data_IF_849334255022
#
_entry.id   IF_849334255022
#
_cell.length_a   1.000
_cell.length_b   1.000
_cell.length_c   1.000
_cell.angle_alpha   90.00
_cell.angle_beta   90.00
_cell.angle_gamma   90.00
#
_symmetry.space_group_name_H-M   'P 1'
#
loop_
_entity.id
_entity.type
_entity.pdbx_description
1 polymer ?
#
# COMPACT_ATOMS: atom_id res chain seq x y z
N UNK A 1 -10.69 -15.13 -12.62
CA UNK A 1 -10.46 -13.98 -12.32
C UNK A 1 -11.18 -12.40 -12.44
N UNK A 2 -11.70 -12.44 -13.43
CA UNK A 2 -12.44 -11.63 -13.76
C UNK A 2 -13.68 -11.31 -12.62
N UNK A 3 -14.84 -12.27 -12.60
CA UNK A 3 -15.75 -11.88 -11.50
C UNK A 3 -15.35 -11.88 -10.11
N UNK A 4 -14.36 -12.36 -9.41
CA UNK A 4 -13.46 -12.13 -8.36
C UNK A 4 -13.20 -10.57 -8.14
N UNK A 5 -12.49 -10.04 -9.13
CA UNK A 5 -11.91 -9.05 -9.24
C UNK A 5 -13.19 -7.97 -8.95
N UNK A 6 -14.73 -8.07 -9.73
CA UNK A 6 -15.89 -7.11 -9.57
C UNK A 6 -16.32 -7.35 -8.06
N UNK A 7 -16.50 -8.30 -7.93
CA UNK A 7 -16.90 -8.89 -6.37
C UNK A 7 -16.04 -8.09 -5.47
N UNK A 8 -14.79 -8.14 -5.68
CA UNK A 8 -13.86 -7.65 -4.50
C UNK A 8 -13.74 -6.54 -4.65
N UNK A 9 -13.86 -5.26 -6.12
CA UNK A 9 -14.27 -3.86 -6.30
C UNK A 9 -15.32 -3.77 -5.53
N UNK A 10 -16.69 -4.13 -5.55
CA UNK A 10 -17.70 -3.90 -5.24
C UNK A 10 -17.73 -4.12 -3.68
N UNK A 11 -17.26 -5.38 -2.98
CA UNK A 11 -17.15 -4.93 -1.66
C UNK A 11 -16.47 -3.96 -1.21
N UNK A 12 -15.35 -3.56 -1.66
CA UNK A 12 -14.05 -2.54 -1.74
C UNK A 12 -14.51 -1.06 -1.49
N UNK A 13 -15.39 -0.46 -2.53
CA UNK A 13 -16.55 0.70 -2.60
C UNK A 13 -17.92 0.80 -1.52
N UNK A 14 -18.59 -0.79 -1.24
CA UNK A 14 -18.93 -0.72 -0.32
C UNK A 14 -18.80 -0.61 1.42
N UNK A 15 -17.65 -1.66 1.94
CA UNK A 15 -17.01 -1.39 2.68
C UNK A 15 -16.25 0.17 3.29
N UNK A 16 -16.06 0.55 1.98
CA UNK A 16 -15.44 1.68 2.25
C UNK A 16 -16.36 2.88 2.33
N UNK A 17 -17.69 3.05 1.70
CA UNK A 17 -18.77 4.00 2.14
C UNK A 17 -19.21 3.71 3.77
N UNK A 18 -19.19 2.58 4.30
CA UNK A 18 -19.93 2.09 5.34
C UNK A 18 -18.86 2.43 6.10
N UNK A 19 -17.49 2.89 6.06
CA UNK A 19 -16.65 3.24 7.14
C UNK A 19 -16.72 4.85 7.01
N UNK A 20 -17.06 5.60 5.95
CA UNK A 20 -16.70 6.87 6.10
C UNK A 20 -18.18 7.48 6.69
N UNK A 21 -19.64 6.92 6.66
CA UNK A 21 -20.59 7.28 7.06
C UNK A 21 -20.18 7.17 8.55
N UNK A 22 -19.68 6.10 9.14
CA UNK A 22 -18.73 6.11 10.46
C UNK A 22 -18.08 6.84 11.03
N UNK A 23 -17.37 6.97 10.36
CA UNK A 23 -16.01 8.38 10.54
C UNK A 23 -16.50 9.97 10.35
N UNK A 24 -18.01 10.11 9.25
CA UNK A 24 -17.85 11.17 9.65
C UNK A 24 -19.44 11.69 10.76
N UNK A 25 -20.01 10.68 11.49
CA UNK A 25 -20.93 10.63 11.97
C UNK A 25 -20.59 10.10 13.90
N UNK A 26 -19.65 9.92 13.71
CA UNK A 26 -19.27 9.51 15.21
C UNK A 26 -18.28 10.48 15.54
N UNK A 27 -18.96 10.84 16.66
CA UNK A 27 -18.29 12.05 17.40
C UNK A 27 -17.38 12.02 18.11
N UNK A 28 -16.98 10.55 18.58
CA UNK A 28 -15.66 10.40 19.76
C UNK A 28 -14.67 10.50 19.09
N UNK A 29 -14.21 10.13 17.61
CA UNK A 29 -12.91 9.95 16.60
C UNK A 29 -12.30 11.36 17.30
N UNK A 30 -11.53 10.92 18.12
CA UNK A 30 -10.18 12.21 18.39
C UNK A 30 -8.58 12.23 17.43
N UNK A 31 -8.38 13.25 17.34
CA UNK A 31 -6.88 13.18 16.65
C UNK A 31 -6.14 12.26 17.22
N UNK A 32 -6.34 11.65 18.88
CA UNK A 32 -5.19 10.46 18.98
C UNK A 32 -5.28 9.33 18.43
N UNK A 33 -6.51 8.95 18.16
CA UNK A 33 -6.94 7.76 17.25
C UNK A 33 -6.59 7.60 16.19
N UNK A 34 -5.46 8.86 15.50
CA UNK A 34 -5.04 8.93 13.74
C UNK A 34 -3.68 8.26 13.50
N UNK A 35 -4.11 7.30 12.79
CA UNK A 35 -2.51 6.46 12.48
C UNK A 35 -2.90 6.03 11.54
N UNK A 36 -1.49 5.29 10.28
CA UNK A 36 -1.79 5.19 9.42
C UNK A 36 -2.67 3.55 8.89
N UNK A 37 -2.83 3.09 9.94
CA UNK A 37 -3.79 2.28 9.74
C UNK A 37 -5.04 2.70 8.64
N UNK A 38 -5.68 4.21 8.98
CA UNK A 38 -6.72 4.83 8.40
C UNK A 38 -6.27 4.89 6.54
N UNK A 39 -4.78 4.20 6.19
CA UNK A 39 -4.45 3.93 4.95
C UNK A 39 -5.03 2.74 4.40
N UNK A 40 -6.03 1.83 5.17
CA UNK A 40 -6.39 0.54 4.32
C UNK A 40 -7.94 1.00 3.64
N UNK A 41 -8.56 1.65 3.71
CA UNK A 41 -9.70 2.45 3.14
C UNK A 41 -9.16 3.01 1.28
N UNK A 42 -8.11 4.15 1.53
CA UNK A 42 -7.56 4.21 0.24
C UNK A 42 -6.56 3.29 -0.57
N UNK A 43 -5.65 2.68 0.61
CA UNK A 43 -4.77 1.56 -0.37
C UNK A 43 -6.02 0.47 -0.81
N UNK A 44 -7.26 0.38 -0.56
CA UNK A 44 -7.85 -0.48 -0.93
C UNK A 44 -8.44 -0.62 -2.65
N UNK A 45 -8.57 0.82 -2.56
CA UNK A 45 -9.17 1.66 -3.80
C UNK A 45 -8.06 1.50 -4.96
N UNK A 46 -6.46 1.88 -4.42
CA UNK A 46 -5.19 1.62 -5.40
C UNK A 46 -5.11 0.15 -5.60
N UNK A 47 -5.97 -1.22 -5.11
CA UNK A 47 -5.62 -2.14 -5.76
C UNK A 47 -6.38 -2.69 -6.75
N UNK A 48 -7.16 -1.95 -6.80
CA UNK A 48 -8.52 -2.44 -7.53
C UNK A 48 -8.05 -2.32 -8.68
N UNK A 49 -7.41 -0.99 -9.23
CA UNK A 49 -6.50 -0.79 -10.81
C UNK A 49 -5.58 -1.87 -10.72
N UNK A 50 -4.95 -2.51 -10.25
CA UNK A 50 -3.63 -3.54 -10.45
C UNK A 50 -4.12 -4.39 -11.44
N UNK A 51 -5.39 -5.21 -11.08
CA UNK A 51 -6.52 -6.13 -11.55
C UNK A 51 -7.15 -5.44 -12.23
N UNK A 52 -7.81 -4.48 -12.40
CA UNK A 52 -8.39 -4.20 -13.65
C UNK A 52 -7.45 -3.58 -15.11
N UNK A 53 -6.36 -3.01 -15.13
CA UNK A 53 -5.52 -2.85 -16.21
C UNK A 53 -4.99 -4.01 -16.56
N UNK A 54 -4.96 -4.93 -15.88
CA UNK A 54 -4.37 -6.50 -16.64
C UNK A 54 -5.18 -7.22 -17.06
N UNK A 55 -7.00 -6.86 -16.58
CA UNK A 55 -7.92 -7.87 -16.78
C UNK A 55 -8.37 -7.27 -18.00
N UNK A 56 -7.98 -5.84 -18.32
CA UNK A 56 -8.66 -5.39 -19.27
C UNK A 56 -7.79 -5.74 -20.51
N UNK A 57 -6.90 -6.34 -20.52
CA UNK A 57 -6.26 -6.63 -21.68
C UNK A 57 -6.39 -8.21 -22.20
N UNK A 58 -6.95 -8.78 -21.12
CA UNK A 58 -7.65 -10.65 -21.17
C UNK A 58 -8.86 -10.52 -21.93
N UNK A 59 -9.69 -9.15 -21.45
CA UNK A 59 -10.88 -9.41 -21.79
C UNK A 59 -11.04 -7.91 -22.71
N UNK A 60 -10.58 -7.61 -23.86
CA UNK A 60 -11.26 -6.57 -24.76
C UNK A 60 -12.91 -5.88 -24.63
N UNK A 61 -13.44 -6.83 -25.15
CA UNK A 61 -14.71 -6.69 -24.64
C UNK A 61 -15.23 -5.82 -23.40
N UNK A 62 -14.94 -6.22 -22.61
CA UNK A 62 -14.83 -5.52 -20.84
C UNK A 62 -13.98 -4.02 -21.01
N UNK A 63 -12.87 -4.01 -21.56
CA UNK A 63 -11.81 -3.13 -21.56
C UNK A 63 -12.25 -1.74 -21.13
N UNK A 64 -13.43 -1.39 -21.99
CA UNK A 64 -13.72 0.16 -21.08
C UNK A 64 -14.49 0.29 -19.99
N UNK A 65 -15.59 -0.65 -19.34
CA UNK A 65 -15.36 -0.94 -18.14
C UNK A 65 -14.48 -1.24 -17.08
N UNK A 66 -13.47 -1.91 -17.70
CA UNK A 66 -12.55 -2.37 -16.47
C UNK A 66 -11.44 -1.28 -16.51
N UNK A 67 -10.99 -0.51 -17.33
CA UNK A 67 -10.54 0.76 -17.48
C UNK A 67 -11.21 1.90 -16.73
N UNK A 68 -12.57 2.09 -16.93
CA UNK A 68 -12.94 3.15 -16.02
C UNK A 68 -12.96 2.84 -15.09
N UNK A 69 -13.34 1.74 -14.13
CA UNK A 69 -13.44 1.68 -12.65
C UNK A 69 -12.47 1.53 -12.20
N UNK A 70 -11.04 1.30 -13.12
CA UNK A 70 -9.73 1.60 -12.79
C UNK A 70 -8.94 2.77 -12.30
N UNK A 71 -9.26 3.45 -13.95
CA UNK A 71 -9.15 4.98 -13.32
C UNK A 71 -9.77 5.59 -12.63
N UNK A 72 -10.86 5.37 -12.06
CA UNK A 72 -11.80 6.17 -10.96
C UNK A 72 -11.03 5.70 -9.75
N UNK A 73 -11.25 4.62 -9.50
CA UNK A 73 -10.63 3.76 -8.41
C UNK A 73 -9.26 4.43 -7.65
N UNK A 74 -8.21 4.58 -9.19
CA UNK A 74 -6.80 5.23 -8.60
C UNK A 74 -7.02 6.49 -8.54
N UNK A 75 -8.32 7.45 -8.77
CA UNK A 75 -8.22 8.85 -8.71
C UNK A 75 -8.93 8.77 -7.44
N UNK A 76 -9.39 8.15 -7.15
CA UNK A 76 -10.19 7.87 -5.52
C UNK A 76 -8.95 7.85 -4.50
N UNK A 77 -8.26 6.45 -5.06
CA UNK A 77 -6.98 5.94 -3.97
C UNK A 77 -6.42 7.15 -3.65
N UNK A 78 -5.87 7.74 -4.71
CA UNK A 78 -4.88 8.65 -4.48
C UNK A 78 -5.03 9.68 -3.64
N UNK A 79 -6.28 10.63 -4.20
CA UNK A 79 -6.82 11.43 -3.61
C UNK A 79 -7.06 11.78 -1.85
N UNK A 80 -7.34 10.16 -1.32
CA UNK A 80 -7.81 10.01 -0.33
C UNK A 80 -6.46 9.61 0.60
N UNK A 81 -5.76 8.98 -0.01
CA UNK A 81 -4.22 8.55 0.50
C UNK A 81 -3.60 10.09 0.91
N UNK A 82 -3.74 11.32 0.01
CA UNK A 82 -3.28 12.58 0.58
C UNK A 82 -3.83 13.07 1.60
N UNK A 83 -5.09 12.93 1.86
CA UNK A 83 -6.08 13.93 2.66
C UNK A 83 -5.82 13.22 4.27
N UNK A 84 -5.62 11.75 4.11
CA UNK A 84 -5.75 10.68 5.24
C UNK A 84 -4.29 11.17 5.78
N UNK A 85 -3.31 11.30 4.50
CA UNK A 85 -1.96 11.39 5.19
C UNK A 85 -1.57 12.52 5.61
N UNK A 86 -1.76 13.65 5.14
CA UNK A 86 -1.63 14.85 5.75
C UNK A 86 -2.11 14.78 7.07
N UNK A 87 -3.81 14.55 7.32
CA UNK A 87 -4.45 13.94 8.98
C UNK A 87 -3.19 13.18 9.80
N UNK A 88 -2.84 12.37 9.21
CA UNK A 88 -1.67 11.45 10.17
C UNK A 88 -0.51 11.87 10.28
N UNK A 89 -0.11 12.44 9.55
CA UNK A 89 1.37 13.06 9.20
C UNK A 89 1.35 14.46 10.31
N UNK A 90 0.36 14.78 10.02
CA UNK A 90 0.00 16.14 11.05
C UNK A 90 0.21 16.20 12.61
N UNK A 91 -0.56 15.02 12.78
CA UNK A 91 -0.64 14.61 13.93
C UNK A 91 0.83 13.99 14.52
N UNK A 92 1.38 13.35 13.88
CA UNK A 92 2.83 13.00 14.42
C UNK A 92 3.70 13.81 14.68
N UNK A 93 3.46 14.96 13.81
CA UNK A 93 4.04 15.92 13.85
C UNK A 93 3.86 16.68 15.21
N UNK A 94 3.14 17.11 15.58
CA UNK A 94 2.80 17.86 17.08
C UNK A 94 2.32 17.26 18.08
N UNK A 95 1.65 15.71 18.14
CA UNK A 95 1.38 14.38 18.87
C UNK A 95 2.43 13.44 19.10
N UNK A 96 2.34 13.04 20.49
CA UNK A 96 3.19 11.51 20.55
C UNK A 96 2.89 10.61 19.67
N UNK A 97 3.98 9.54 19.33
CA UNK A 97 3.74 8.76 18.21
C UNK A 97 2.46 8.02 18.97
N UNK A 98 1.87 6.51 18.05
CA UNK A 98 0.86 6.10 18.81
C UNK A 98 1.58 4.66 19.55
N UNK A 99 0.80 4.27 20.16
CA UNK A 99 0.87 3.07 21.23
C UNK A 99 2.08 2.08 20.65
N UNK A 100 2.83 1.55 20.94
CA UNK A 100 3.91 0.73 21.03
C UNK A 100 3.14 -0.68 19.93
N UNK A 101 2.12 -0.82 20.50
CA UNK A 101 1.29 -1.98 19.58
C UNK A 101 0.40 -1.78 18.30
N UNK A 102 0.80 -0.08 17.64
CA UNK A 102 0.53 0.64 16.58
C UNK A 102 1.78 0.66 15.94
N UNK A 103 2.84 0.53 16.28
CA UNK A 103 4.25 1.45 15.78
C UNK A 103 4.81 0.72 14.29
N UNK A 104 3.80 -0.61 14.27
CA UNK A 104 3.82 -1.07 12.63
C UNK A 104 2.58 -0.93 11.98
N UNK A 105 2.12 0.23 12.02
CA UNK A 105 1.23 0.41 11.06
C UNK A 105 1.68 1.52 10.44
N UNK A 106 3.39 2.19 10.62
CA UNK A 106 3.88 3.23 10.50
C UNK A 106 4.44 2.70 8.85
N UNK A 107 4.55 1.51 8.50
CA UNK A 107 5.25 0.86 7.29
C UNK A 107 3.73 1.53 6.68
N UNK A 108 2.67 1.07 6.86
CA UNK A 108 1.46 1.27 5.94
C UNK A 108 2.00 2.66 4.82
N UNK A 109 2.50 3.42 5.28
CA UNK A 109 2.50 4.31 4.59
C UNK A 109 3.22 4.01 3.48
N UNK A 110 4.18 3.27 3.05
CA UNK A 110 4.97 3.07 2.27
C UNK A 110 4.00 2.32 1.13
N UNK A 111 2.65 1.71 1.24
CA UNK A 111 2.12 1.22 0.90
C UNK A 111 1.40 1.90 -0.54
N UNK A 112 0.57 3.08 -0.65
CA UNK A 112 0.21 4.09 -1.62
C UNK A 112 0.65 4.21 -2.49
N UNK A 113 2.15 4.78 -2.72
CA UNK A 113 2.97 4.97 -3.53
C UNK A 113 3.71 3.74 -4.40
N UNK A 114 4.09 2.90 -3.33
CA UNK A 114 4.52 1.55 -3.76
C UNK A 114 3.66 0.97 -4.98
N UNK A 115 2.29 0.95 -4.25
CA UNK A 115 1.04 0.73 -5.20
C UNK A 115 0.77 1.45 -6.70
N UNK A 116 1.17 2.51 -6.53
CA UNK A 116 0.85 3.76 -7.89
C UNK A 116 1.84 3.24 -8.73
N UNK A 117 3.12 3.17 -8.00
CA UNK A 117 4.67 2.20 -9.11
C UNK A 117 3.76 1.24 -9.56
N UNK A 118 3.12 0.46 -9.43
CA UNK A 118 2.76 -1.02 -10.09
C UNK A 118 1.48 -0.53 -11.02
N UNK A 119 0.64 0.08 -10.40
CA UNK A 119 -0.58 0.46 -10.80
C UNK A 119 -0.04 0.87 -12.51
N UNK A 120 0.82 2.07 -12.67
CA UNK A 120 1.83 3.05 -13.58
C UNK A 120 2.52 1.95 -14.66
N UNK A 121 3.11 0.74 -14.19
CA UNK A 121 3.84 -0.19 -14.67
C UNK A 121 2.91 -1.26 -15.34
N UNK A 122 1.48 -1.32 -14.73
CA UNK A 122 0.46 -2.57 -15.70
C UNK A 122 -0.44 -1.41 -16.48
N UNK A 123 -0.65 -0.23 -16.25
CA UNK A 123 -1.18 1.12 -17.35
C UNK A 123 0.07 0.82 -18.66
N UNK A 124 1.57 1.42 -18.38
CA UNK A 124 1.68 0.90 -19.51
C UNK A 124 1.98 0.02 -20.21
N UNK A 125 1.94 -1.38 -19.67
CA UNK A 125 2.17 -2.66 -20.28
C UNK A 125 0.92 -2.70 -21.64
N UNK A 126 -0.07 -2.57 -20.80
CA UNK A 126 -1.72 -2.19 -21.31
C UNK A 126 -1.91 -1.55 -22.54
N UNK A 127 -1.36 -0.36 -22.52
CA UNK A 127 -1.31 0.95 -23.92
C UNK A 127 -0.26 0.66 -24.56
N UNK A 128 0.73 -0.69 -24.24
CA UNK A 128 1.48 -0.70 -25.45
C UNK A 128 1.61 -1.81 -26.37
N UNK A 129 0.15 -2.62 -26.13
CA UNK A 129 -0.21 -3.76 -26.80
C UNK A 129 -1.64 -3.16 -27.24
N UNK A 130 -2.43 -2.21 -26.24
CA UNK A 130 -3.91 -1.89 -27.13
C UNK A 130 -3.97 0.08 -27.23
N UNK A 131 -4.38 0.62 -27.98
CA UNK A 131 -5.09 1.44 -28.10
C UNK A 131 -6.09 1.67 -27.65
N UNK A 132 -6.07 2.55 -26.19
CA UNK A 132 -7.41 3.25 -25.62
C UNK A 132 -6.92 4.57 -25.50
N UNK A 133 -8.44 5.12 -25.62
CA UNK A 133 -8.61 7.36 -25.10
C UNK A 133 -8.03 7.61 -26.60
N UNK A 134 -7.09 7.14 -27.37
CA UNK A 134 -6.56 7.66 -28.42
C UNK A 134 -5.30 8.06 -28.17
N UNK A 135 -5.04 7.21 -27.06
CA UNK A 135 -3.51 7.98 -26.63
C UNK A 135 -2.00 7.39 -27.14
N UNK A 136 -1.61 8.52 -27.63
CA UNK A 136 0.22 7.90 -28.33
C UNK A 136 0.61 6.88 -26.99
N UNK A 137 0.77 5.35 -27.41
CA UNK A 137 2.00 4.39 -26.69
C UNK A 137 3.40 5.30 -25.77
N UNK A 138 3.49 5.93 -27.06
CA UNK A 138 4.99 6.31 -26.71
C UNK A 138 5.08 7.11 -25.21
N UNK A 139 3.97 7.93 -25.23
CA UNK A 139 4.25 9.29 -24.52
C UNK A 139 3.34 8.67 -22.98
N UNK A 140 2.33 7.73 -23.19
CA UNK A 140 1.73 7.11 -22.12
C UNK A 140 3.17 6.19 -21.42
N UNK A 141 4.00 5.35 -21.65
CA UNK A 141 5.03 4.87 -21.71
C UNK A 141 5.86 5.59 -21.25
N UNK A 142 6.70 6.40 -21.79
CA UNK A 142 7.30 7.78 -20.74
C UNK A 142 6.78 8.42 -19.52
N UNK A 143 5.59 8.88 -19.35
CA UNK A 143 4.73 9.39 -18.56
C UNK A 143 4.49 8.54 -17.33
N UNK A 144 4.49 7.05 -17.64
CA UNK A 144 4.85 5.91 -16.52
C UNK A 144 5.88 5.56 -16.25
N UNK A 145 7.02 5.70 -17.04
CA UNK A 145 8.16 5.65 -16.72
C UNK A 145 8.81 6.36 -15.45
N UNK A 146 8.80 7.41 -15.77
CA UNK A 146 8.96 8.90 -14.81
C UNK A 146 7.99 8.84 -13.67
N UNK A 147 6.78 8.70 -13.62
CA UNK A 147 5.97 8.59 -12.74
C UNK A 147 6.07 7.42 -11.49
N UNK A 148 6.80 5.94 -12.49
CA UNK A 148 6.85 4.83 -11.46
C UNK A 148 8.53 5.11 -10.92
N UNK A 149 9.43 5.89 -11.39
CA UNK A 149 10.38 6.25 -10.52
C UNK A 149 10.35 7.16 -9.79
N UNK A 150 9.20 8.27 -9.72
CA UNK A 150 8.83 8.96 -8.94
C UNK A 150 8.14 8.38 -7.62
N UNK A 151 7.46 7.47 -8.12
CA UNK A 151 6.66 7.18 -6.24
C UNK A 151 7.31 6.49 -6.09
N UNK A 152 8.24 5.43 -6.39
CA UNK A 152 8.97 4.00 -6.07
C UNK A 152 9.87 4.86 -4.92
N UNK A 153 10.26 6.67 -5.48
CA UNK A 153 11.19 7.34 -4.77
C UNK A 153 10.46 7.26 -3.24
N UNK A 154 9.42 7.76 -3.05
CA UNK A 154 9.04 8.27 -2.10
C UNK A 154 8.55 6.91 -1.42
N UNK A 155 8.23 5.83 -1.74
CA UNK A 155 7.97 4.90 -1.13
C UNK A 155 9.04 3.96 -0.42
N UNK A 156 10.74 4.14 -1.09
CA UNK A 156 11.65 4.00 -0.50
C UNK A 156 12.08 4.58 0.46
N UNK A 157 12.18 6.20 0.26
CA UNK A 157 12.19 7.36 1.60
C UNK A 157 11.36 6.36 2.80
N UNK A 158 10.01 6.58 2.26
CA UNK A 158 9.15 6.08 3.54
C UNK A 158 9.79 5.33 4.29
N UNK A 159 10.30 4.07 3.66
CA UNK A 159 10.65 3.20 4.41
C UNK A 159 12.02 3.25 5.26
N UNK A 160 12.68 4.25 4.77
CA UNK A 160 13.86 4.71 5.41
C UNK A 160 12.90 5.58 7.01
N UNK A 161 12.33 6.56 6.71
CA UNK A 161 11.40 7.02 7.93
C UNK A 161 10.60 5.26 8.96
N UNK A 162 10.27 4.82 8.41
CA UNK A 162 9.72 3.60 8.42
C UNK A 162 10.52 2.79 9.68
N UNK A 163 11.90 2.64 9.34
CA UNK A 163 13.00 2.10 10.19
C UNK A 163 13.21 2.87 11.14
N UNK A 164 13.41 4.29 10.86
CA UNK A 164 13.95 5.21 12.08
C UNK A 164 12.89 5.01 13.05
N UNK A 165 11.42 4.91 13.03
CA UNK A 165 10.51 5.14 13.71
C UNK A 165 10.87 3.82 14.69
N UNK A 166 10.61 2.54 14.16
CA UNK A 166 11.00 1.22 14.67
C UNK A 166 12.18 1.26 15.43
N UNK A 167 13.39 1.99 14.86
CA UNK A 167 15.07 1.70 15.71
C UNK A 167 14.19 2.32 16.90
N UNK A 168 13.69 3.82 16.95
CA UNK A 168 13.26 4.73 18.71
C UNK A 168 12.49 3.93 19.12
N UNK A 169 11.54 3.20 18.95
CA UNK A 169 10.79 2.46 19.73
C UNK A 169 11.77 1.09 20.54
N UNK A 170 12.21 -0.03 19.10
CA UNK A 170 13.28 -0.54 20.20
C UNK A 170 14.60 0.19 21.17
N UNK A 171 14.85 1.18 20.87
CA UNK A 171 15.74 1.86 21.39
C UNK A 171 15.23 2.68 23.33
N UNK A 172 14.26 3.45 22.71
CA UNK A 172 13.49 4.50 23.78
C UNK A 172 11.89 4.34 24.41
N UNK A 173 11.35 2.92 23.45
CA UNK A 173 10.17 2.47 23.84
C UNK A 173 10.12 1.43 24.80
N UNK A 174 8.78 0.58 24.43
CA UNK A 174 8.94 -0.86 24.24
C UNK A 174 8.61 -1.48 22.59
N UNK A 175 8.77 -2.35 22.05
CA UNK A 175 8.31 -3.04 21.09
C UNK A 175 7.47 -4.21 21.47
N UNK A 176 6.72 -4.44 22.01
CA UNK A 176 6.31 -5.66 22.11
C UNK A 176 5.98 -6.61 20.85
N UNK A 177 5.83 -7.60 21.10
CA UNK A 177 5.00 -8.45 19.70
C UNK A 177 3.56 -8.29 20.12
N UNK A 178 2.93 -7.80 18.96
CA UNK A 178 1.31 -7.93 18.74
C UNK A 178 1.02 -8.58 17.55
N UNK A 179 -0.18 -8.69 17.23
CA UNK A 179 -0.40 -9.61 16.48
C UNK A 179 -0.93 -8.32 14.61
N UNK A 180 -0.53 -6.76 15.12
CA UNK A 180 -0.23 -5.91 14.23
C UNK A 180 0.85 -5.85 14.01
N UNK A 181 2.16 -6.49 14.24
CA UNK A 181 3.13 -6.93 13.52
C UNK A 181 3.32 -7.13 11.88
N UNK A 182 2.04 -7.98 11.78
CA UNK A 182 2.08 -8.57 10.09
C UNK A 182 1.67 -6.85 9.59
N UNK A 183 1.63 -5.98 9.97
CA UNK A 183 1.88 -4.74 9.30
C UNK A 183 3.55 -4.24 8.74
N UNK A 184 4.19 -4.65 9.22
CA UNK A 184 5.33 -4.78 8.76
C UNK A 184 5.52 -5.66 7.27
N UNK A 185 4.55 -6.63 6.96
CA UNK A 185 5.24 -7.86 5.70
C UNK A 185 4.06 -6.83 4.22
N UNK A 186 3.30 -6.81 4.30
CA UNK A 186 2.79 -6.20 3.40
C UNK A 186 3.03 -4.99 2.78
N UNK A 187 3.22 -4.22 3.85
CA UNK A 187 3.92 -2.50 2.94
C UNK A 187 5.18 -3.13 2.08
N UNK A 188 6.29 -4.08 3.06
CA UNK A 188 7.47 -4.19 2.36
C UNK A 188 7.46 -4.91 1.37
N UNK A 189 6.75 -5.59 1.08
CA UNK A 189 6.31 -6.83 0.09
C UNK A 189 5.63 -5.43 -0.91
N UNK A 190 5.11 -4.70 -0.80
CA UNK A 190 4.44 -3.46 -1.99
C UNK A 190 5.99 -2.72 -2.90
N UNK A 191 6.74 -2.58 -1.32
CA UNK A 191 8.26 -2.09 -1.76
C UNK A 191 8.61 -2.93 -2.49
N UNK A 192 8.82 -4.46 -2.49
CA UNK A 192 9.95 -5.51 -3.19
C UNK A 192 9.12 -5.06 -4.73
N UNK A 193 7.58 -5.15 -4.71
CA UNK A 193 7.27 -5.47 -5.89
C UNK A 193 7.50 -3.85 -6.99
N UNK A 194 7.69 -2.84 -6.50
CA UNK A 194 7.20 -0.98 -6.82
C UNK A 194 8.66 -1.08 -6.88
N UNK A 195 10.07 -1.68 -6.40
CA UNK A 195 11.26 -1.79 -6.65
C UNK A 195 11.79 -2.53 -7.82
N UNK A 196 10.60 -3.63 -8.03
CA UNK A 196 11.32 -4.95 -9.40
C UNK A 196 10.30 -4.38 -10.65
N UNK A 197 9.47 -3.47 -10.27
CA UNK A 197 8.70 -2.93 -11.93
C UNK A 197 9.42 -1.59 -11.95
N UNK A 198 10.16 -0.97 -10.97
CA UNK A 198 11.26 0.20 -10.95
C UNK A 198 12.50 0.03 -11.86
N UNK A 199 12.93 -1.51 -11.39
CA UNK A 199 13.85 -1.64 -11.86
C UNK A 199 13.64 -1.96 -13.50
N UNK A 200 12.85 -2.70 -13.77
CA UNK A 200 12.18 -3.31 -15.19
C UNK A 200 11.92 -2.35 -15.63
N UNK A 201 11.48 -0.99 -15.20
CA UNK A 201 11.43 0.29 -16.28
C UNK A 201 12.51 0.82 -16.58
N UNK A 202 13.45 1.48 -15.80
CA UNK A 202 14.67 2.47 -15.82
C UNK A 202 15.72 1.10 -16.65
N UNK A 203 16.23 -0.14 -15.96
CA UNK A 203 17.23 -0.47 -16.35
C UNK A 203 18.08 -0.37 -15.37
N UNK A 204 17.96 0.37 -14.30
CA UNK A 204 19.22 1.19 -13.14
C UNK A 204 19.56 -0.05 -12.53
N UNK A 205 20.87 -0.24 -12.32
CA UNK A 205 21.52 -0.94 -11.52
C UNK A 205 21.46 -0.79 -10.14
N UNK A 206 21.35 0.34 -9.77
CA UNK A 206 21.39 0.71 -7.89
C UNK A 206 19.59 0.51 -7.77
N UNK A 207 18.61 0.29 -8.67
CA UNK A 207 17.12 0.15 -8.10
C UNK A 207 17.47 -1.47 -8.15
N UNK A 208 17.89 -1.98 -8.97
CA UNK A 208 17.90 -3.70 -8.70
C UNK A 208 18.74 -4.11 -7.52
N UNK A 209 19.75 -3.04 -6.90
CA UNK A 209 20.75 -3.59 -5.84
C UNK A 209 19.88 -3.29 -4.42
N UNK A 210 18.65 -1.67 -4.84
CA UNK A 210 17.83 -2.10 -4.06
C UNK A 210 16.51 -2.95 -3.61
N UNK A 211 15.96 -3.30 -4.74
CA UNK A 211 15.28 -4.39 -4.79
C UNK A 211 15.28 -5.96 -4.05
N UNK A 212 17.29 -6.40 -4.73
CA UNK A 212 17.48 -7.38 -4.07
C UNK A 212 17.32 -6.98 -2.07
N UNK A 213 17.95 -5.96 -1.96
CA UNK A 213 17.74 -5.55 -0.77
C UNK A 213 16.37 -5.80 0.16
N UNK A 214 15.29 -5.03 -0.60
CA UNK A 214 14.21 -4.96 0.04
C UNK A 214 13.39 -6.23 0.09
N UNK A 215 14.18 -7.48 -1.06
CA UNK A 215 12.71 -8.94 -0.54
C UNK A 215 13.90 -9.47 0.45
N UNK A 216 15.07 -9.47 0.44
CA UNK A 216 15.91 -9.86 1.61
C UNK A 216 15.38 -9.43 2.82
N UNK A 217 15.34 -8.20 2.99
CA UNK A 217 14.49 -7.62 4.30
C UNK A 217 13.39 -7.85 4.68
N UNK A 218 12.26 -8.19 3.68
CA UNK A 218 10.93 -9.00 3.64
C UNK A 218 10.79 -10.23 4.31
N UNK A 219 12.03 -10.98 3.89
CA UNK A 219 11.82 -12.97 4.28
C UNK A 219 12.43 -12.81 5.45
N UNK A 220 13.28 -11.53 6.02
CA UNK A 220 13.67 -12.12 7.03
C UNK A 220 12.71 -11.48 8.36
N UNK A 221 11.80 -10.47 8.19
CA UNK A 221 10.81 -9.94 8.63
C UNK A 221 9.94 -10.65 8.93
N UNK A 222 9.73 -10.84 7.54
CA UNK A 222 8.43 -12.58 7.43
C UNK A 222 8.27 -13.45 8.13
N UNK A 223 9.37 -14.01 8.38
CA UNK A 223 9.59 -15.30 9.40
C UNK A 223 10.14 -15.03 10.57
N UNK A 224 10.48 -13.59 11.09
CA UNK A 224 10.61 -13.39 12.26
C UNK A 224 8.81 -12.93 12.76
N UNK A 225 7.99 -12.71 12.10
CA UNK A 225 6.48 -12.49 12.58
C UNK A 225 5.65 -13.57 12.66
N UNK A 226 6.38 -14.66 11.55
CA UNK A 226 5.81 -15.95 11.24
C UNK A 226 6.14 -16.80 12.57
N UNK A 227 7.29 -17.08 13.04
CA UNK A 227 7.86 -17.65 14.34
C UNK A 227 7.16 -16.85 15.61
N UNK A 228 7.05 -15.62 15.48
CA UNK A 228 6.33 -15.02 16.82
C UNK A 228 4.65 -15.89 17.17
N UNK A 229 4.38 -15.14 15.71
CA UNK A 229 2.87 -15.62 15.74
C UNK A 229 2.85 -17.31 15.97
N UNK A 230 3.69 -18.06 15.70
CA UNK A 230 2.98 -19.78 15.65
C UNK A 230 3.40 -19.76 17.26
N UNK A 231 4.16 -19.24 18.22
CA UNK A 231 4.63 -19.08 19.48
C UNK A 231 3.49 -18.89 20.11
N UNK A 232 3.27 -17.36 19.36
CA UNK A 232 1.61 -17.02 20.27
C UNK A 232 0.43 -18.11 20.12
N UNK A 233 0.09 -18.71 19.01
CA UNK A 233 -0.78 -19.93 18.79
C UNK A 233 -0.61 -21.11 19.62
N UNK A 234 0.51 -21.37 19.71
CA UNK A 234 1.10 -22.42 20.31
C UNK A 234 1.24 -22.51 22.06
N UNK A 235 1.02 -21.12 22.56
CA UNK A 235 0.94 -21.09 23.93
C UNK A 235 -0.81 -20.41 24.19
N UNK A 236 -1.13 -20.40 23.22
CA UNK A 236 -2.85 -19.59 23.81
C UNK A 236 -3.16 -18.08 23.67
N UNK A 237 -1.77 -17.72 23.91
CA UNK A 237 -1.89 -15.96 24.43
C UNK A 237 -2.30 -14.76 23.31
N UNK A 238 -2.07 -15.38 22.08
CA UNK A 238 -2.89 -14.79 20.94
C UNK A 238 -4.35 -14.54 21.02
N UNK A 239 -5.09 -15.32 22.10
CA UNK A 239 -6.68 -14.96 21.78
C UNK A 239 -6.70 -14.76 22.63
N UNK A 240 -5.71 -14.88 23.77
CA UNK A 240 -6.46 -13.96 25.19
C UNK A 240 -6.89 -12.27 24.71
N UNK A 241 -7.55 -11.91 25.74
CA UNK A 241 -8.17 -10.81 25.31
C UNK A 241 -6.97 -9.63 26.06
N UNK A 242 -6.72 -8.99 25.20
CA UNK A 242 -5.50 -7.92 25.87
C UNK A 242 -6.26 -6.67 26.78
N UNK A 243 -5.98 -7.13 27.78
CA UNK A 243 -6.23 -5.77 29.01
C UNK A 243 -5.97 -4.32 28.59
#
# INVERSE_FOLDING_TARGET
AYYLALVGSAVIYLLGFIILVHIFRHQEIKLQHANFGWYIPPVSKLIIPIAGYELAGYFPEKAEFLLTLSTVSFGVGFFLFLFVGAAVYHRYIYHELPMSRFAATFFIGIAPTAIISVILFKMMHLFSHHEFMGLDSAVVTTLCKFGILFTWGFAAWWFVMAIIVVLYYLKKLELPYALSWWAFTFPSGALCVSSGVAWKATGFGIIHSFYLFAVTFLLLIWLLVFLRTMKGVLSGKIFAPTH
#
